data_IF_592665574744
#
_entry.id   IF_592665574744
#
_cell.length_a   1.000
_cell.length_b   1.000
_cell.length_c   1.000
_cell.angle_alpha   90.00
_cell.angle_beta   90.00
_cell.angle_gamma   90.00
#
_symmetry.space_group_name_H-M   'P 1'
#
loop_
_entity.id
_entity.type
_entity.pdbx_description
1 polymer ?
#
# COMPACT_ATOMS: atom_id res chain seq x y z
N UNK A 1 -2.07 -21.46 -5.11
CA UNK A 1 -2.92 -22.89 -6.07
C UNK A 1 -3.00 -21.48 -7.54
N UNK A 2 -2.28 -21.93 -8.41
CA UNK A 2 -2.20 -21.58 -9.87
C UNK A 2 -2.61 -21.66 -10.85
N UNK A 3 -3.93 -21.02 -11.03
CA UNK A 3 -4.57 -20.53 -12.16
C UNK A 3 -4.05 -20.36 -13.82
N UNK A 4 -4.55 -21.21 -14.04
CA UNK A 4 -4.41 -20.59 -15.88
C UNK A 4 -4.88 -20.40 -16.61
N UNK A 5 -3.79 -18.91 -17.03
CA UNK A 5 -4.42 -17.30 -17.58
C UNK A 5 -5.15 -17.57 -18.93
N UNK A 6 -5.43 -18.70 -19.48
CA UNK A 6 -5.67 -19.17 -20.79
C UNK A 6 -7.52 -19.94 -20.42
N UNK A 7 -7.19 -20.72 -18.90
CA UNK A 7 -8.57 -21.83 -19.13
C UNK A 7 -9.18 -21.04 -18.46
N UNK A 8 -10.71 -20.92 -18.53
CA UNK A 8 -11.76 -20.80 -18.57
C UNK A 8 -13.14 -21.65 -17.80
N UNK A 9 -13.46 -21.62 -16.77
CA UNK A 9 -14.39 -22.61 -16.54
C UNK A 9 -15.93 -22.01 -16.61
N UNK A 10 -16.73 -22.90 -17.47
CA UNK A 10 -17.96 -22.17 -17.50
C UNK A 10 -18.91 -22.40 -15.88
N UNK A 11 -19.44 -21.07 -15.78
CA UNK A 11 -20.18 -20.99 -14.99
C UNK A 11 -21.63 -21.63 -14.70
N UNK A 12 -21.63 -22.05 -15.57
CA UNK A 12 -23.34 -23.13 -15.48
C UNK A 12 -22.81 -24.48 -15.29
N UNK A 13 -21.92 -24.93 -15.30
CA UNK A 13 -21.30 -26.38 -15.25
C UNK A 13 -20.10 -27.36 -14.52
N UNK A 14 -18.98 -25.89 -14.52
CA UNK A 14 -18.16 -26.03 -14.15
C UNK A 14 -16.75 -26.96 -15.07
N UNK A 15 -17.14 -26.89 -16.09
CA UNK A 15 -16.27 -27.41 -17.14
C UNK A 15 -15.08 -26.50 -17.97
N UNK A 16 -14.29 -26.83 -18.53
CA UNK A 16 -13.36 -25.74 -19.26
C UNK A 16 -14.54 -25.36 -20.35
N UNK A 17 -14.53 -23.98 -20.69
CA UNK A 17 -14.39 -23.56 -21.83
C UNK A 17 -13.43 -23.47 -23.10
N UNK A 18 -13.88 -23.56 -24.21
CA UNK A 18 -13.03 -23.74 -25.63
C UNK A 18 -13.56 -22.16 -25.76
N UNK A 19 -12.24 -21.87 -26.81
CA UNK A 19 -11.95 -20.69 -27.71
C UNK A 19 -12.80 -21.06 -29.02
N UNK A 20 -13.59 -20.79 -29.76
CA UNK A 20 -14.60 -21.08 -31.16
C UNK A 20 -14.16 -19.62 -31.43
N UNK A 21 -13.88 -20.18 -33.11
CA UNK A 21 -13.97 -19.24 -34.20
C UNK A 21 -15.15 -19.22 -34.95
N UNK A 22 -15.98 -17.34 -35.70
CA UNK A 22 -16.60 -17.22 -36.54
C UNK A 22 -16.38 -16.50 -37.23
N UNK A 23 -16.65 -16.09 -38.30
CA UNK A 23 -16.24 -15.05 -39.21
C UNK A 23 -17.15 -14.25 -40.08
N UNK A 24 -17.17 -13.36 -39.35
CA UNK A 24 -18.39 -12.11 -39.61
C UNK A 24 -17.92 -11.24 -40.84
N UNK A 25 -18.47 -10.71 -41.56
CA UNK A 25 -18.48 -9.68 -42.24
C UNK A 25 -18.14 -8.43 -41.57
N UNK A 26 -17.76 -7.64 -41.80
CA UNK A 26 -17.72 -6.22 -41.38
C UNK A 26 -17.10 -5.04 -42.45
N UNK A 27 -17.80 -4.09 -42.77
CA UNK A 27 -17.40 -2.92 -43.23
C UNK A 27 -15.76 -2.34 -43.47
N UNK A 28 -15.26 -2.82 -44.21
CA UNK A 28 -13.75 -2.36 -44.28
C UNK A 28 -13.55 -0.59 -44.04
N UNK A 29 -12.44 0.13 -43.01
CA UNK A 29 -12.42 1.06 -42.55
C UNK A 29 -12.02 1.79 -43.42
N UNK A 30 -11.82 1.70 -44.63
CA UNK A 30 -11.09 2.62 -45.60
C UNK A 30 -11.86 2.51 -46.75
N UNK A 31 -12.99 1.38 -47.26
CA UNK A 31 -14.19 1.46 -48.16
C UNK A 31 -15.42 1.58 -47.42
N UNK A 32 -16.39 1.88 -47.10
CA UNK A 32 -17.57 1.40 -46.69
C UNK A 32 -18.43 0.37 -47.64
N UNK A 33 -18.08 0.15 -48.96
CA UNK A 33 -18.38 -0.34 -50.06
C UNK A 33 -17.38 -1.64 -50.31
N UNK A 34 -17.02 -2.35 -49.63
CA UNK A 34 -15.86 -3.40 -49.36
C UNK A 34 -16.21 -4.43 -47.81
N UNK A 35 -16.85 -4.94 -48.24
CA UNK A 35 -17.00 -5.96 -47.03
C UNK A 35 -15.58 -6.96 -46.76
N UNK A 36 -15.04 -6.85 -45.92
CA UNK A 36 -13.40 -7.56 -44.90
C UNK A 36 -14.16 -8.85 -43.99
N UNK A 37 -13.92 -9.73 -44.18
CA UNK A 37 -13.86 -11.09 -43.56
C UNK A 37 -13.31 -11.16 -42.35
N UNK A 38 -13.73 -10.96 -40.94
CA UNK A 38 -13.05 -10.99 -39.48
C UNK A 38 -13.08 -12.34 -39.04
N UNK A 39 -12.68 -12.77 -38.57
CA UNK A 39 -12.33 -13.72 -37.49
C UNK A 39 -12.91 -13.29 -36.05
N UNK A 40 -13.79 -13.40 -35.43
CA UNK A 40 -14.09 -13.21 -33.96
C UNK A 40 -13.67 -14.73 -33.63
N UNK A 41 -13.59 -14.51 -32.31
CA UNK A 41 -13.97 -15.46 -31.21
C UNK A 41 -14.43 -15.04 -29.93
N UNK A 42 -15.18 -16.27 -29.62
CA UNK A 42 -16.10 -16.59 -28.68
C UNK A 42 -15.68 -17.85 -27.34
N UNK A 43 -16.14 -17.56 -26.49
CA UNK A 43 -16.25 -19.03 -25.62
C UNK A 43 -17.55 -19.85 -25.39
N UNK A 44 -17.09 -21.47 -25.59
CA UNK A 44 -18.18 -21.99 -25.45
C UNK A 44 -18.06 -23.29 -24.72
N UNK A 45 -18.83 -23.77 -24.05
CA UNK A 45 -18.62 -24.96 -23.41
C UNK A 45 -19.18 -26.13 -23.98
N UNK A 46 -18.41 -26.87 -24.01
CA UNK A 46 -19.21 -28.44 -24.88
C UNK A 46 -20.47 -29.16 -24.30
N UNK A 47 -20.19 -28.91 -23.20
CA UNK A 47 -21.24 -29.94 -22.45
C UNK A 47 -22.30 -29.67 -22.10
N UNK A 48 -23.08 -28.40 -21.80
CA UNK A 48 -24.11 -27.31 -21.72
C UNK A 48 -24.39 -26.13 -22.44
N UNK A 49 -23.53 -26.73 -23.65
CA UNK A 49 -23.77 -25.38 -24.48
C UNK A 49 -23.93 -24.18 -24.45
N UNK A 50 -23.30 -23.48 -23.35
CA UNK A 50 -23.44 -21.83 -22.45
C UNK A 50 -22.69 -21.33 -23.84
N UNK A 51 -22.72 -20.26 -23.86
CA UNK A 51 -21.99 -19.12 -24.52
C UNK A 51 -21.60 -17.84 -24.07
N UNK A 52 -20.44 -17.36 -24.51
CA UNK A 52 -20.00 -15.87 -23.52
C UNK A 52 -21.67 -15.03 -24.36
N UNK A 53 -22.05 -14.90 -25.19
CA UNK A 53 -23.26 -14.51 -26.37
C UNK A 53 -24.04 -14.42 -25.16
N UNK A 54 -24.34 -15.30 -24.47
CA UNK A 54 -25.57 -15.56 -23.45
C UNK A 54 -25.29 -14.54 -22.57
N UNK A 55 -24.52 -13.89 -22.19
CA UNK A 55 -23.90 -12.80 -20.92
C UNK A 55 -23.82 -11.44 -21.71
N UNK A 56 -23.90 -11.16 -22.79
CA UNK A 56 -23.55 -10.24 -23.77
C UNK A 56 -22.26 -9.39 -23.64
N UNK A 57 -21.16 -10.61 -23.77
CA UNK A 57 -20.06 -10.05 -23.86
C UNK A 57 -19.50 -9.73 -25.27
N UNK A 58 -18.93 -9.22 -25.24
CA UNK A 58 -18.32 -9.24 -26.84
C UNK A 58 -17.25 -9.76 -27.14
N UNK A 59 -17.53 -10.68 -28.73
CA UNK A 59 -16.68 -11.12 -29.19
C UNK A 59 -15.37 -10.74 -29.43
N UNK A 60 -14.13 -11.26 -29.34
CA UNK A 60 -12.65 -10.71 -29.22
C UNK A 60 -12.20 -10.93 -30.63
N UNK A 61 -11.71 -9.97 -31.14
CA UNK A 61 -10.60 -10.10 -32.89
C UNK A 61 -9.37 -11.17 -31.87
N UNK A 62 -8.88 -11.10 -31.10
CA UNK A 62 -7.81 -12.06 -30.68
C UNK A 62 -7.99 -13.27 -29.90
N UNK A 63 -7.40 -14.49 -30.73
CA UNK A 63 -7.92 -15.89 -29.93
C UNK A 63 -7.29 -16.02 -28.57
N UNK A 64 -6.38 -14.82 -28.39
CA UNK A 64 -5.65 -15.53 -26.56
C UNK A 64 -5.51 -14.26 -25.81
N UNK A 65 -5.76 -13.63 -24.83
CA UNK A 65 -5.54 -12.81 -24.49
C UNK A 65 -6.48 -11.44 -24.19
N UNK A 66 -7.28 -11.31 -24.58
CA UNK A 66 -8.88 -10.60 -25.40
C UNK A 66 -9.74 -10.58 -23.85
N UNK A 67 -9.83 -12.13 -23.19
CA UNK A 67 -10.82 -11.84 -22.47
C UNK A 67 -9.95 -11.45 -20.73
N UNK A 68 -10.52 -10.21 -20.53
CA UNK A 68 -9.78 -9.67 -19.31
C UNK A 68 -11.06 -9.94 -18.01
N UNK A 69 -10.43 -10.97 -17.16
CA UNK A 69 -10.86 -10.83 -15.93
C UNK A 69 -11.36 -9.45 -15.33
N UNK A 70 -12.84 -9.34 -14.83
CA UNK A 70 -13.36 -8.19 -14.19
C UNK A 70 -12.77 -8.09 -12.99
N UNK A 71 -11.76 -6.84 -12.93
CA UNK A 71 -11.26 -6.87 -11.59
C UNK A 71 -12.37 -6.33 -10.52
N UNK A 72 -12.18 -6.83 -9.16
CA UNK A 72 -13.55 -7.14 -8.00
C UNK A 72 -13.54 -5.53 -7.85
N UNK A 73 -14.60 -4.87 -7.69
CA UNK A 73 -14.74 -3.61 -7.32
C UNK A 73 -14.16 -2.98 -5.84
N UNK A 74 -14.31 -4.43 -5.40
CA UNK A 74 -13.50 -4.08 -3.83
C UNK A 74 -12.44 -4.22 -3.68
N UNK A 75 -11.44 -4.90 -4.59
CA UNK A 75 -9.99 -4.25 -4.79
C UNK A 75 -9.32 -3.29 -3.80
N UNK A 76 -10.11 -2.25 -4.09
CA UNK A 76 -9.44 -1.02 -3.32
C UNK A 76 -9.68 -0.72 -2.07
N UNK A 77 -11.33 -1.61 -1.68
CA UNK A 77 -11.32 -1.47 0.05
C UNK A 77 -10.77 -2.80 0.62
N UNK A 78 -9.87 -3.38 -0.25
CA UNK A 78 -9.09 -4.78 0.54
C UNK A 78 -7.84 -4.35 0.58
N UNK A 79 -7.39 -3.66 -0.27
CA UNK A 79 -5.79 -3.22 0.03
C UNK A 79 -5.63 -1.93 0.79
N UNK A 80 -7.02 -1.02 0.72
CA UNK A 80 -6.65 0.03 1.95
C UNK A 80 -6.94 -0.82 3.55
N UNK A 81 -7.69 -1.55 4.06
CA UNK A 81 -7.74 -2.69 5.05
C UNK A 81 -6.36 -3.43 5.49
N UNK A 82 -5.37 -3.93 4.21
CA UNK A 82 -4.27 -4.73 4.46
C UNK A 82 -3.26 -3.29 4.43
N UNK A 83 -3.14 -2.34 4.35
CA UNK A 83 -2.20 -1.49 4.83
C UNK A 83 -2.58 -0.98 5.92
N UNK A 84 -3.64 -0.18 6.50
CA UNK A 84 -3.93 -0.47 7.86
C UNK A 84 -3.24 -1.23 8.32
N UNK A 85 -3.69 -2.79 8.14
CA UNK A 85 -3.71 -3.60 9.63
C UNK A 85 -1.93 -3.83 9.33
N UNK A 86 -1.42 -3.91 7.94
CA UNK A 86 0.20 -3.68 8.12
C UNK A 86 1.07 -2.68 8.86
N UNK A 87 0.35 -1.33 8.71
CA UNK A 87 1.20 -0.22 9.51
C UNK A 87 0.54 -0.10 11.39
N UNK A 88 -0.81 -0.76 11.59
CA UNK A 88 -0.83 -1.01 12.68
C UNK A 88 0.11 -2.06 13.48
N UNK A 89 0.32 -3.34 12.86
CA UNK A 89 1.38 -4.34 13.25
C UNK A 89 2.76 -3.65 13.27
N UNK A 90 3.10 -3.40 12.52
CA UNK A 90 3.95 -2.47 12.45
C UNK A 90 4.60 -1.72 13.79
N UNK A 91 3.55 -0.38 13.86
CA UNK A 91 3.40 -0.17 14.93
C UNK A 91 3.52 -0.54 16.26
N UNK A 92 2.63 -2.10 16.46
CA UNK A 92 2.66 -2.59 17.88
C UNK A 92 3.69 -3.31 17.98
N UNK A 93 4.74 -3.55 17.09
CA UNK A 93 6.25 -4.24 17.04
C UNK A 93 6.80 -3.32 17.81
N UNK A 94 7.00 -2.00 17.02
CA UNK A 94 7.88 -1.09 17.24
C UNK A 94 7.50 -0.43 18.79
N UNK A 95 6.81 -0.46 19.40
CA UNK A 95 6.12 -0.30 20.94
C UNK A 95 6.56 -0.87 21.67
N UNK A 96 6.43 -2.61 21.32
CA UNK A 96 6.59 -3.63 22.28
C UNK A 96 7.99 -3.45 22.21
N UNK A 97 8.86 -2.94 20.74
CA UNK A 97 9.97 -3.33 21.43
C UNK A 97 11.00 -2.12 22.04
N UNK A 98 10.02 -1.04 21.72
CA UNK A 98 10.71 0.12 22.71
C UNK A 98 10.14 -0.34 23.61
N UNK A 99 8.91 -1.04 24.52
CA UNK A 99 8.91 -1.02 26.04
C UNK A 99 9.83 -2.25 26.39
N UNK A 100 10.75 -3.58 25.63
CA UNK A 100 11.04 -4.49 25.77
C UNK A 100 12.74 -3.84 25.67
N UNK A 101 12.88 -2.62 25.11
CA UNK A 101 14.01 -2.11 25.12
C UNK A 101 14.26 -0.89 26.42
N UNK A 102 12.86 -0.06 27.20
CA UNK A 102 12.66 0.63 27.87
C UNK A 102 13.14 0.23 29.26
N UNK A 103 12.41 -1.60 29.41
CA UNK A 103 12.56 -2.67 30.48
C UNK A 103 13.72 -2.54 30.41
N UNK A 104 14.78 -2.92 29.67
CA UNK A 104 15.86 -3.34 29.50
C UNK A 104 16.92 -2.30 30.15
N UNK A 105 16.62 -1.01 29.23
CA UNK A 105 17.61 0.28 29.87
C UNK A 105 17.59 0.88 30.95
N UNK A 106 16.10 0.65 31.50
CA UNK A 106 15.92 0.83 33.31
C UNK A 106 16.42 -0.12 33.67
N UNK A 107 16.78 -1.26 33.77
CA UNK A 107 17.41 -2.60 34.58
C UNK A 107 18.66 -2.14 34.55
N UNK A 108 19.53 -1.95 33.57
CA UNK A 108 21.04 -1.67 33.06
C UNK A 108 20.89 -0.57 34.03
N UNK A 109 20.19 0.89 34.09
CA UNK A 109 20.80 2.08 34.46
C UNK A 109 20.43 1.55 36.19
N UNK A 110 19.07 1.57 36.63
CA UNK A 110 18.87 0.58 37.76
C UNK A 110 20.13 -0.18 38.36
N UNK A 111 20.92 -0.71 37.41
CA UNK A 111 22.14 -1.61 37.86
C UNK A 111 23.10 -0.90 37.71
N UNK A 112 23.62 0.05 37.08
CA UNK A 112 24.49 1.67 37.08
C UNK A 112 24.78 1.90 38.19
N UNK A 113 23.39 1.98 39.13
CA UNK A 113 23.17 3.49 40.12
C UNK A 113 23.45 2.81 41.34
N UNK A 114 23.06 1.21 41.13
CA UNK A 114 23.35 0.04 43.02
C UNK A 114 24.93 -0.43 42.54
N UNK A 115 25.69 -0.31 41.93
CA UNK A 115 26.75 -0.66 41.32
C UNK A 115 27.54 0.63 40.62
N UNK A 116 27.85 1.72 41.00
CA UNK A 116 28.37 2.80 41.05
C UNK A 116 30.01 2.75 40.51
N UNK A 117 30.07 2.34 39.31
CA UNK A 117 31.33 2.46 38.90
C UNK A 117 32.37 4.05 39.33
N UNK A 118 33.26 4.44 40.46
CA UNK A 118 33.63 5.38 40.25
C UNK A 118 34.57 5.73 39.22
N UNK A 119 33.73 6.67 38.47
CA UNK A 119 34.42 7.54 36.84
C UNK A 119 35.79 7.81 37.52
N UNK A 120 36.89 7.50 37.66
CA UNK A 120 37.82 7.75 38.42
C UNK A 120 38.57 9.25 37.75
N UNK A 121 38.88 10.17 38.18
CA UNK A 121 39.49 11.50 37.78
C UNK A 121 40.36 11.79 36.97
N UNK A 122 39.65 12.65 36.42
CA UNK A 122 40.89 13.85 35.41
C UNK A 122 40.02 14.77 35.13
N UNK A 123 40.61 16.36 35.47
CA UNK A 123 41.63 16.53 35.52
C UNK A 123 41.19 18.35 36.06
N UNK A 124 41.95 18.79 37.09
CA UNK A 124 42.16 20.10 37.46
C UNK A 124 42.54 21.33 37.02
N UNK A 125 41.85 22.19 36.71
CA UNK A 125 42.38 23.92 36.63
C UNK A 125 42.79 25.02 35.49
N UNK A 126 42.04 25.86 36.26
CA UNK A 126 42.15 27.09 35.28
C UNK A 126 41.46 27.48 34.00
N UNK A 127 40.78 28.55 34.01
CA UNK A 127 40.55 29.62 32.91
C UNK A 127 41.64 30.46 32.50
N UNK A 128 41.53 31.39 31.50
CA UNK A 128 40.75 31.83 30.58
C UNK A 128 41.21 31.97 28.58
N UNK A 129 40.83 32.03 28.36
CA UNK A 129 40.69 32.69 27.20
C UNK A 129 39.79 32.29 25.47
N UNK A 130 38.84 33.40 24.99
CA UNK A 130 38.06 33.45 24.38
C UNK A 130 38.87 33.53 22.81
N UNK A 131 38.72 33.37 21.44
CA UNK A 131 37.22 33.59 20.75
C UNK A 131 36.62 33.02 19.75
N UNK A 132 35.78 33.08 19.55
CA UNK A 132 35.00 33.03 17.92
C UNK A 132 34.81 31.62 17.15
N UNK A 133 33.47 31.23 16.77
CA UNK A 133 32.49 31.35 15.93
C UNK A 133 31.78 30.00 15.44
N UNK A 134 30.66 29.72 15.80
CA UNK A 134 29.93 29.87 14.89
C UNK A 134 28.27 29.18 15.17
N UNK A 135 26.98 29.55 15.33
CA UNK A 135 26.09 29.72 15.13
C UNK A 135 25.57 28.13 15.51
N UNK A 136 24.40 28.49 16.59
CA UNK A 136 23.25 28.29 16.62
C UNK A 136 22.40 28.14 17.86
N UNK A 137 21.80 28.88 18.76
CA UNK A 137 21.12 28.47 19.78
C UNK A 137 19.78 29.24 20.09
N UNK A 138 18.66 28.67 19.38
CA UNK A 138 17.33 28.65 20.09
C UNK A 138 16.88 28.34 21.58
N UNK A 139 17.06 29.08 22.27
CA UNK A 139 16.56 29.13 23.48
C UNK A 139 15.37 29.89 23.51
N UNK A 140 14.03 29.22 24.03
CA UNK A 140 13.28 29.48 25.53
C UNK A 140 11.68 28.47 25.35
N UNK A 141 12.44 27.85 26.52
CA UNK A 141 10.85 27.04 27.20
C UNK A 141 11.26 26.97 28.74
N UNK A 142 11.16 28.44 29.65
CA UNK A 142 10.65 28.03 30.66
C UNK A 142 9.92 29.50 31.29
N UNK A 143 9.66 29.58 32.61
CA UNK A 143 9.02 30.45 33.43
C UNK A 143 7.19 30.85 33.20
N UNK A 144 6.24 30.36 33.84
CA UNK A 144 5.93 30.36 35.28
C UNK A 144 5.75 32.23 35.84
N UNK A 145 4.58 32.18 36.43
CA UNK A 145 3.75 33.12 37.15
C UNK A 145 3.04 34.32 36.14
N UNK A 146 1.45 34.27 36.51
CA UNK A 146 0.73 34.88 37.42
C UNK A 146 0.66 36.23 37.32
N UNK A 147 -0.58 36.97 37.23
CA UNK A 147 -0.42 38.48 37.26
C UNK A 147 -1.36 38.58 35.69
N UNK A 148 -2.70 39.25 35.63
CA UNK A 148 -3.45 40.31 36.12
C UNK A 148 -3.35 41.51 35.75
N UNK A 149 -4.70 42.26 34.89
CA UNK A 149 -4.84 43.43 34.51
C UNK A 149 -4.48 43.68 32.84
N UNK A 150 -5.74 43.35 31.95
CA UNK A 150 -6.23 44.46 31.73
C UNK A 150 -6.44 45.47 30.23
N UNK A 151 -7.40 46.06 30.03
CA UNK A 151 -7.37 46.99 28.99
C UNK A 151 -7.02 46.17 27.46
N UNK A 152 -8.33 46.07 26.73
CA UNK A 152 -9.01 47.30 26.14
C UNK A 152 -8.74 46.80 24.55
N UNK A 153 -9.17 46.63 23.69
CA UNK A 153 -10.77 47.36 23.43
C UNK A 153 -10.32 48.15 22.04
N UNK A 154 -10.94 47.74 20.61
CA UNK A 154 -11.10 48.24 19.14
C UNK A 154 -9.90 48.01 18.67
N UNK A 155 -10.40 47.59 16.95
CA UNK A 155 -11.27 47.92 16.06
C UNK A 155 -11.57 46.23 15.35
#
# INVERSE_FOLDING_TARGET
MSRCANCFDCPSCGHTLSTRATSIQTPSPEDPSKTVARKVYYLACTSCRWTTRDVGLKDQNVATGGWVEQDNEHYKHLQSLLEHYRSVAQQEKLERDKKRFSHRKSSYLSLSDKYSLPSILGRKSLTPLSPFAHKVCCRNVTCITQDWLGLNQII
#
